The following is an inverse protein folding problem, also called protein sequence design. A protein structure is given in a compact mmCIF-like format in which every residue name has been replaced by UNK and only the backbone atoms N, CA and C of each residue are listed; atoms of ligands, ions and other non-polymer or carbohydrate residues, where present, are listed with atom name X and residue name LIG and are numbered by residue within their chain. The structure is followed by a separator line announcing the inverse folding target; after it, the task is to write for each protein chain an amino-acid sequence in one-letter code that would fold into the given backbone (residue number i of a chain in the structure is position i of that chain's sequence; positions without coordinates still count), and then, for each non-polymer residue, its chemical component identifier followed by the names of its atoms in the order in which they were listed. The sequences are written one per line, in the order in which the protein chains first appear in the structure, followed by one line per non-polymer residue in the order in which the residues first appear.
data_IF_403861440394
#
_entry.id   IF_403861440394
#
_cell.length_a   1.000
_cell.length_b   1.000
_cell.length_c   1.000
_cell.angle_alpha   90.00
_cell.angle_beta   90.00
_cell.angle_gamma   90.00
#
_symmetry.space_group_name_H-M   'P 1'
#
loop_
_entity.id
_entity.type
_entity.pdbx_description
1 polymer ?
#
# COMPACT_ATOMS: atom_id res chain seq x y z
N UNK A 1 9.80 -23.32 -84.77
CA UNK A 1 8.39 -23.50 -83.27
C UNK A 1 8.62 -22.27 -82.59
N UNK A 2 8.69 -21.24 -83.13
CA UNK A 2 7.95 -20.60 -82.93
C UNK A 2 7.69 -19.54 -81.57
N UNK A 3 8.39 -18.84 -81.19
CA UNK A 3 7.84 -16.97 -81.14
C UNK A 3 6.63 -16.90 -80.20
N UNK A 4 7.10 -16.31 -79.09
CA UNK A 4 5.72 -15.50 -78.55
C UNK A 4 4.65 -15.18 -78.42
N UNK A 5 4.20 -14.86 -77.46
CA UNK A 5 3.09 -13.88 -76.98
C UNK A 5 2.85 -13.45 -75.82
N UNK A 6 3.11 -12.32 -75.63
CA UNK A 6 2.89 -11.04 -75.02
C UNK A 6 1.41 -11.25 -74.01
N UNK A 7 2.01 -10.08 -72.81
CA UNK A 7 0.97 -9.08 -72.05
C UNK A 7 -0.33 -9.57 -71.61
N UNK A 8 -0.23 -9.08 -70.19
CA UNK A 8 -2.13 -8.66 -70.15
C UNK A 8 -2.00 -8.19 -68.73
N UNK A 9 -1.50 -7.39 -68.40
CA UNK A 9 -2.17 -6.17 -66.70
C UNK A 9 -3.48 -6.39 -66.77
N UNK A 10 -3.91 -6.45 -65.58
CA UNK A 10 -4.82 -5.68 -64.77
C UNK A 10 -4.96 -6.11 -63.60
N UNK A 11 -4.49 -5.48 -61.60
CA UNK A 11 -5.34 -5.04 -61.23
C UNK A 11 -5.96 -5.94 -60.17
N UNK A 12 -5.48 -5.83 -59.14
CA UNK A 12 -6.77 -5.54 -57.62
C UNK A 12 -5.53 -5.36 -56.44
N UNK A 13 -5.74 -4.11 -55.96
CA UNK A 13 -5.32 -3.60 -54.33
C UNK A 13 -6.11 -4.56 -53.20
N UNK A 14 -5.58 -5.16 -52.78
CA UNK A 14 -6.50 -5.16 -51.34
C UNK A 14 -5.29 -4.57 -50.25
N UNK A 15 -4.69 -3.75 -49.49
CA UNK A 15 -4.57 -3.64 -48.35
C UNK A 15 -5.83 -3.65 -47.12
N UNK A 16 -5.38 -4.47 -46.64
CA UNK A 16 -5.85 -5.12 -45.82
C UNK A 16 -4.99 -4.65 -43.91
N UNK A 17 -5.63 -3.36 -43.53
CA UNK A 17 -5.44 -2.67 -42.53
C UNK A 17 -5.89 -3.94 -41.00
N UNK A 18 -5.13 -4.39 -40.86
CA UNK A 18 -5.11 -5.10 -39.56
C UNK A 18 -5.05 -4.37 -38.30
N UNK A 19 -5.83 -3.69 -37.82
CA UNK A 19 -6.11 -2.92 -36.43
C UNK A 19 -6.44 -4.00 -35.66
N UNK A 20 -4.98 -3.66 -35.09
CA UNK A 20 -4.88 -4.35 -33.44
C UNK A 20 -5.38 -3.56 -32.40
N UNK A 21 -6.51 -4.50 -31.94
CA UNK A 21 -6.90 -4.37 -30.45
C UNK A 21 -6.25 -5.17 -29.73
N UNK A 22 -5.51 -4.58 -29.27
CA UNK A 22 -4.34 -4.67 -28.08
C UNK A 22 -5.31 -5.09 -26.97
N UNK A 23 -6.28 -6.09 -26.65
CA UNK A 23 -6.59 -6.28 -25.16
C UNK A 23 -5.50 -6.47 -24.78
N UNK A 24 -5.55 -5.32 -23.19
CA UNK A 24 -5.27 -5.13 -21.98
C UNK A 24 -5.67 -6.08 -21.61
N UNK A 25 -5.37 -7.25 -21.24
CA UNK A 25 -5.64 -8.18 -20.47
C UNK A 25 -5.35 -7.71 -19.22
N UNK A 26 -6.11 -7.40 -18.53
CA UNK A 26 -5.91 -7.02 -16.89
C UNK A 26 -5.32 -8.14 -15.98
N UNK A 27 -4.33 -8.23 -16.27
CA UNK A 27 -3.52 -9.62 -15.44
C UNK A 27 -4.19 -9.54 -14.35
N UNK A 28 -5.32 -10.52 -14.22
CA UNK A 28 -5.32 -10.75 -12.58
C UNK A 28 -3.76 -11.36 -12.38
N UNK A 29 -3.41 -11.02 -10.89
CA UNK A 29 -2.41 -11.60 -10.69
C UNK A 29 -2.95 -12.74 -10.25
N UNK A 30 -2.11 -13.85 -10.86
CA UNK A 30 -2.16 -15.63 -10.79
C UNK A 30 -1.91 -15.43 -9.12
N UNK A 31 -2.60 -16.52 -8.47
CA UNK A 31 -2.76 -16.44 -7.05
C UNK A 31 -1.62 -17.06 -7.33
N UNK A 32 -0.26 -16.62 -6.20
CA UNK A 32 1.29 -17.51 -6.10
C UNK A 32 1.18 -18.59 -5.08
N UNK A 33 1.08 -19.41 -6.12
CA UNK A 33 1.99 -21.06 -5.64
C UNK A 33 2.82 -20.67 -4.84
N UNK A 34 2.66 -20.35 -3.24
CA UNK A 34 3.38 -20.37 -2.47
C UNK A 34 3.03 -21.52 -1.75
N UNK A 35 4.09 -22.03 -0.87
CA UNK A 35 4.01 -23.28 0.24
C UNK A 35 2.59 -23.22 0.47
N UNK A 36 2.32 -24.73 1.09
CA UNK A 36 1.08 -25.26 1.54
C UNK A 36 1.31 -25.39 3.01
N UNK A 37 2.67 -26.04 3.18
CA UNK A 37 2.60 -26.68 4.78
C UNK A 37 3.62 -25.61 5.56
N UNK A 38 3.72 -25.75 6.44
CA UNK A 38 5.09 -25.56 7.53
C UNK A 38 5.94 -26.65 7.57
N UNK A 39 7.55 -26.36 7.52
CA UNK A 39 8.24 -26.48 7.56
C UNK A 39 9.74 -26.04 7.73
N UNK A 40 10.37 -26.72 8.49
CA UNK A 40 12.02 -26.24 9.00
C UNK A 40 13.06 -27.52 9.08
N UNK A 41 13.73 -27.03 8.13
CA UNK A 41 15.05 -27.81 7.64
C UNK A 41 16.30 -27.18 8.17
N UNK A 42 17.17 -28.18 8.81
CA UNK A 42 18.41 -27.81 9.06
C UNK A 42 19.77 -28.03 8.75
N UNK A 43 20.62 -27.08 7.88
CA UNK A 43 21.78 -28.17 7.35
C UNK A 43 23.08 -28.33 8.27
N UNK A 44 23.67 -28.87 7.49
CA UNK A 44 24.85 -29.86 8.74
C UNK A 44 25.48 -28.55 9.09
N UNK A 45 25.45 -27.07 8.60
CA UNK A 45 26.62 -26.17 9.34
C UNK A 45 25.56 -25.36 10.51
N UNK A 46 24.19 -26.06 10.65
CA UNK A 46 23.22 -25.25 11.55
C UNK A 46 22.29 -24.18 11.26
N UNK A 47 22.45 -23.74 9.92
CA UNK A 47 21.57 -23.25 9.32
C UNK A 47 20.04 -23.87 9.73
N UNK A 48 18.99 -22.84 9.67
CA UNK A 48 18.05 -23.60 10.11
C UNK A 48 17.29 -22.63 8.97
N UNK A 49 16.25 -23.52 7.63
CA UNK A 49 15.05 -22.84 6.65
C UNK A 49 13.39 -23.22 6.99
N UNK A 50 12.88 -21.79 7.42
CA UNK A 50 11.94 -21.92 8.12
C UNK A 50 10.86 -21.85 7.12
N UNK A 51 9.58 -22.28 6.86
CA UNK A 51 8.67 -22.29 6.09
C UNK A 51 7.44 -22.07 6.93
N UNK A 52 6.33 -21.11 6.61
CA UNK A 52 5.15 -21.15 7.78
C UNK A 52 3.93 -20.38 6.80
N UNK A 53 3.11 -21.30 7.08
CA UNK A 53 1.55 -21.01 6.26
C UNK A 53 1.08 -20.45 7.41
N UNK A 54 0.83 -18.63 7.22
CA UNK A 54 0.10 -17.89 7.84
C UNK A 54 -1.45 -17.80 7.61
N UNK A 55 -2.76 -18.38 8.28
CA UNK A 55 -3.89 -17.93 7.56
C UNK A 55 -4.34 -16.55 7.90
N UNK A 56 -5.38 -16.13 7.71
CA UNK A 56 -5.94 -14.63 7.87
C UNK A 56 -6.65 -14.90 9.02
N UNK A 57 -6.42 -14.77 10.38
CA UNK A 57 -7.43 -15.04 11.42
C UNK A 57 -9.06 -15.07 11.52
N UNK A 58 -9.20 -15.83 11.48
CA UNK A 58 -11.01 -15.86 11.57
C UNK A 58 -11.59 -15.03 12.62
N UNK A 59 -11.02 -14.64 13.76
CA UNK A 59 -11.44 -14.69 15.21
C UNK A 59 -11.67 -12.57 14.91
N UNK A 60 -11.15 -12.39 14.19
CA UNK A 60 -11.09 -10.62 13.68
C UNK A 60 -12.34 -10.37 12.42
N UNK A 61 -12.56 -9.16 13.02
CA UNK A 61 -13.69 -8.57 11.82
C UNK A 61 -13.77 -9.03 10.48
N UNK A 62 -14.98 -8.66 9.79
CA UNK A 62 -14.67 -9.29 7.88
C UNK A 62 -13.97 -7.92 7.81
N UNK A 63 -13.93 -6.81 7.86
CA UNK A 63 -13.22 -5.38 7.33
C UNK A 63 -11.45 -5.82 7.99
N UNK A 64 -11.38 -5.87 8.48
CA UNK A 64 -9.91 -6.52 9.44
C UNK A 64 -9.36 -7.63 8.59
N UNK A 65 -10.09 -8.83 8.03
CA UNK A 65 -9.71 -9.89 7.29
C UNK A 65 -9.59 -9.77 5.76
N UNK A 66 -10.49 -8.55 5.10
CA UNK A 66 -10.57 -8.05 3.79
C UNK A 66 -8.94 -7.20 3.88
N UNK A 67 -8.98 -6.76 5.08
CA UNK A 67 -7.18 -5.79 4.87
C UNK A 67 -6.38 -6.68 4.69
N UNK A 68 -6.26 -7.51 5.62
CA UNK A 68 -5.04 -8.49 5.89
C UNK A 68 -4.48 -9.53 4.51
N UNK A 69 -5.94 -9.55 3.52
CA UNK A 69 -6.30 -10.66 2.54
C UNK A 69 -5.38 -9.67 1.26
N UNK A 70 -4.16 -8.45 1.70
CA UNK A 70 -3.72 -8.38 0.50
C UNK A 70 -2.18 -8.54 0.62
N UNK A 71 -1.52 -8.44 -0.41
CA UNK A 71 0.06 -8.94 -0.26
C UNK A 71 0.79 -7.72 -0.21
N UNK A 72 1.84 -7.84 0.39
CA UNK A 72 2.67 -6.78 0.81
C UNK A 72 3.84 -6.99 0.55
N UNK A 73 4.57 -6.09 -0.20
CA UNK A 73 5.72 -5.96 -1.31
C UNK A 73 6.82 -6.76 -0.30
N UNK A 74 7.64 -7.79 -0.42
CA UNK A 74 8.59 -7.98 0.66
C UNK A 74 9.61 -7.54 -0.46
N UNK A 75 10.06 -6.13 -0.67
CA UNK A 75 10.89 -5.59 -1.02
C UNK A 75 11.75 -5.14 0.34
N UNK A 76 13.52 -4.93 -0.17
CA UNK A 76 14.33 -4.40 0.73
C UNK A 76 13.39 -2.84 0.85
N UNK A 77 13.63 -2.07 2.00
CA UNK A 77 13.45 -0.96 2.14
C UNK A 77 14.27 0.06 1.74
N UNK A 78 13.20 1.59 0.76
CA UNK A 78 13.63 2.30 0.22
C UNK A 78 15.00 3.17 0.72
N UNK A 79 15.97 3.77 -0.22
CA UNK A 79 16.49 5.16 0.74
C UNK A 79 15.93 5.82 1.81
N UNK A 80 16.50 6.34 3.07
CA UNK A 80 15.81 7.17 4.09
C UNK A 80 15.02 8.31 3.50
N UNK A 81 15.46 9.01 2.64
CA UNK A 81 15.26 10.17 2.07
C UNK A 81 13.49 9.93 1.79
N UNK A 82 13.41 8.24 0.88
CA UNK A 82 12.36 8.27 -0.11
C UNK A 82 11.47 7.49 0.79
N UNK A 83 11.65 6.43 2.04
CA UNK A 83 11.03 6.44 2.76
C UNK A 83 10.47 7.79 3.80
N UNK A 84 10.96 8.50 4.07
CA UNK A 84 10.36 9.95 4.83
C UNK A 84 9.02 10.72 3.48
N UNK A 85 9.56 10.48 2.55
CA UNK A 85 8.76 11.31 1.64
C UNK A 85 7.30 10.48 1.80
N UNK A 86 7.75 8.99 1.48
CA UNK A 86 5.95 8.00 1.20
C UNK A 86 5.88 8.12 2.67
N UNK A 87 6.11 7.87 3.87
CA UNK A 87 5.94 8.53 5.09
C UNK A 87 4.29 9.85 5.30
N UNK A 88 5.06 10.66 4.95
CA UNK A 88 5.12 12.09 4.86
C UNK A 88 3.30 12.07 4.32
N UNK A 89 3.31 11.34 2.74
CA UNK A 89 2.36 11.51 1.89
C UNK A 89 1.65 10.64 2.42
N UNK A 90 1.75 9.22 3.26
CA UNK A 90 0.85 8.46 3.83
C UNK A 90 -0.26 9.37 4.87
N UNK A 91 0.81 9.69 5.64
CA UNK A 91 0.19 9.96 7.33
C UNK A 91 -0.09 11.40 7.01
N UNK A 92 -0.54 12.61 5.79
CA UNK A 92 -1.42 14.04 5.31
C UNK A 92 -2.49 13.10 4.99
N UNK A 93 -3.02 12.27 4.36
CA UNK A 93 -3.56 11.17 3.34
C UNK A 93 -4.85 10.28 4.52
N UNK A 94 -3.75 9.95 5.09
CA UNK A 94 -4.86 9.23 6.61
C UNK A 94 -5.19 9.97 7.65
N UNK A 95 -4.44 11.39 7.85
CA UNK A 95 -5.20 12.25 8.60
C UNK A 95 -6.00 13.40 7.90
N UNK A 96 -5.65 13.40 6.74
CA UNK A 96 -7.48 13.84 6.20
C UNK A 96 -8.49 12.44 6.30
N UNK A 97 -8.72 11.38 6.28
CA UNK A 97 -9.32 10.77 6.19
C UNK A 97 -9.90 11.01 7.90
N UNK A 98 -8.92 10.14 8.95
CA UNK A 98 -9.44 10.28 10.03
C UNK A 98 -9.86 11.48 10.63
N UNK A 99 -9.73 13.02 9.99
CA UNK A 99 -10.46 13.85 10.52
C UNK A 99 -12.59 14.12 9.85
N UNK A 100 -11.96 13.22 8.83
CA UNK A 100 -13.79 12.93 8.12
C UNK A 100 -14.39 12.14 9.08
N UNK A 101 -13.91 11.18 9.84
CA UNK A 101 -14.40 10.28 10.51
C UNK A 101 -14.37 10.37 11.95
N UNK A 102 -13.56 11.34 12.62
CA UNK A 102 -13.37 11.72 14.11
C UNK A 102 -13.53 13.50 14.05
N UNK A 103 -14.33 14.24 13.98
CA UNK A 103 -13.89 15.78 13.76
C UNK A 103 -13.02 16.19 15.17
N UNK A 104 -12.22 16.88 15.13
CA UNK A 104 -11.43 17.25 15.61
C UNK A 104 -10.81 18.29 15.74
N UNK A 105 -10.23 19.85 16.73
CA UNK A 105 -9.73 20.57 16.31
C UNK A 105 -8.17 20.56 16.60
N UNK A 106 -7.17 21.13 15.63
CA UNK A 106 -6.06 20.83 16.19
C UNK A 106 -4.74 21.66 16.19
N UNK A 107 -4.23 22.72 17.03
CA UNK A 107 -3.07 23.70 17.22
C UNK A 107 -1.94 23.54 17.26
N UNK A 108 -1.04 23.62 16.65
CA UNK A 108 0.39 23.40 16.76
C UNK A 108 0.52 24.53 18.77
N UNK A 109 1.50 24.34 19.32
CA UNK A 109 1.73 24.52 20.89
C UNK A 109 3.47 24.84 20.14
N UNK A 110 4.24 24.84 21.14
CA UNK A 110 5.07 24.87 22.26
C UNK A 110 5.22 24.44 23.34
N UNK A 111 5.67 23.46 23.93
CA UNK A 111 5.41 23.46 25.18
C UNK A 111 6.96 22.98 25.78
N UNK A 112 7.42 23.53 26.68
CA UNK A 112 9.08 23.13 27.38
C UNK A 112 9.81 23.55 25.97
N UNK A 113 9.78 24.72 25.06
CA UNK A 113 10.33 24.02 23.84
C UNK A 113 10.63 23.27 22.89
N UNK A 114 9.55 22.51 23.15
CA UNK A 114 9.24 21.72 21.75
C UNK A 114 7.94 21.56 21.14
N UNK A 115 7.90 21.55 20.07
CA UNK A 115 6.90 21.51 19.35
C UNK A 115 5.85 20.55 19.28
N UNK A 116 4.21 20.65 19.70
CA UNK A 116 3.36 19.66 19.83
C UNK A 116 2.34 20.02 18.67
N UNK A 117 1.35 19.09 18.48
CA UNK A 117 0.01 19.96 18.22
C UNK A 117 -1.10 19.26 19.22
N UNK A 118 -2.20 20.32 19.83
CA UNK A 118 -2.72 20.27 20.62
C UNK A 118 -4.16 19.53 19.79
N UNK A 119 -4.51 18.55 20.23
CA UNK A 119 -5.74 17.50 20.18
C UNK A 119 -6.83 17.78 20.20
N UNK A 120 -7.99 18.52 19.95
CA UNK A 120 -8.88 19.09 20.76
C UNK A 120 -10.44 18.36 20.10
N UNK A 121 -10.79 16.96 20.68
CA UNK A 121 -12.35 16.71 19.75
C UNK A 121 -13.36 17.83 20.07
N UNK A 122 -14.74 18.22 18.99
CA UNK A 122 -15.60 18.90 19.38
C UNK A 122 -16.35 19.00 20.78
N UNK A 123 -16.31 18.22 21.19
CA UNK A 123 -17.16 17.87 22.76
C UNK A 123 -16.47 17.26 23.54
N UNK A 124 -16.03 17.50 24.93
CA UNK A 124 -15.65 16.57 26.18
C UNK A 124 -16.20 16.36 26.67
N UNK A 125 -16.70 15.13 27.53
CA UNK A 125 -17.51 14.93 28.69
C UNK A 125 -16.99 15.34 30.05
N UNK A 126 -18.13 15.41 30.97
CA UNK A 126 -17.50 16.48 32.30
C UNK A 126 -16.52 15.94 32.96
N UNK A 127 -16.56 14.63 32.92
CA UNK A 127 -15.75 13.46 33.56
C UNK A 127 -14.43 13.15 33.08
N UNK A 128 -14.19 14.27 32.17
CA UNK A 128 -12.49 13.78 31.24
C UNK A 128 -12.25 15.11 31.21
N UNK A 129 -12.52 16.91 31.92
CA UNK A 129 -12.32 18.23 31.21
C UNK A 129 -11.11 17.88 31.77
N UNK A 130 -10.88 17.65 32.91
CA UNK A 130 -9.32 17.50 34.05
C UNK A 130 -8.41 16.41 33.81
N UNK A 131 -8.63 16.31 32.16
CA UNK A 131 -7.48 14.55 32.20
C UNK A 131 -7.26 15.27 30.30
N UNK A 132 -5.62 15.12 30.29
CA UNK A 132 -5.19 14.78 29.03
C UNK A 132 -4.20 14.06 28.88
N UNK A 133 -4.17 13.05 27.28
CA UNK A 133 -3.54 11.99 26.85
C UNK A 133 -2.55 12.61 26.26
N UNK A 134 -1.23 12.21 26.34
CA UNK A 134 -0.23 12.69 25.72
C UNK A 134 0.42 11.60 24.46
N UNK A 135 0.28 11.56 23.40
CA UNK A 135 0.68 10.52 22.33
C UNK A 135 2.15 10.80 22.11
N UNK A 136 2.63 9.89 21.67
CA UNK A 136 4.12 10.04 21.36
C UNK A 136 4.28 8.99 20.05
N UNK A 137 3.69 9.50 19.04
CA UNK A 137 3.94 8.69 17.96
C UNK A 137 4.96 7.84 17.27
N UNK A 138 4.65 6.62 16.61
CA UNK A 138 5.86 5.70 16.04
C UNK A 138 6.30 6.43 14.93
N UNK A 139 6.57 5.50 13.83
CA UNK A 139 7.55 5.98 12.11
C UNK A 139 9.16 5.74 12.98
N UNK A 140 8.91 4.59 13.53
CA UNK A 140 10.55 3.66 13.39
C UNK A 140 11.41 4.36 13.58
N UNK A 141 11.69 5.83 14.82
CA UNK A 141 12.07 6.43 14.96
C UNK A 141 13.16 7.30 14.17
N UNK A 142 12.61 7.17 12.78
CA UNK A 142 13.13 7.89 11.54
C UNK A 142 12.35 8.79 10.62
N UNK A 143 10.66 8.49 11.06
CA UNK A 143 9.96 9.12 9.85
C UNK A 143 8.39 9.40 10.85
N UNK A 144 7.45 10.01 10.23
CA UNK A 144 6.21 10.03 10.91
C UNK A 144 6.16 11.20 12.32
N UNK A 145 7.08 12.17 11.49
CA UNK A 145 7.05 13.63 12.63
C UNK A 145 5.80 14.19 12.41
N UNK A 146 4.94 14.57 13.59
CA UNK A 146 3.71 15.46 13.50
C UNK A 146 3.17 14.70 12.56
N UNK A 147 2.96 13.40 12.86
CA UNK A 147 1.65 12.47 12.10
C UNK A 147 0.21 12.61 13.26
N UNK A 148 -0.70 13.01 12.42
CA UNK A 148 -2.22 13.34 13.08
C UNK A 148 -3.04 11.48 13.27
N UNK A 149 -2.14 10.85 12.17
CA UNK A 149 -2.89 9.45 12.28
C UNK A 149 -2.80 8.28 13.60
N UNK A 150 -1.67 8.78 14.40
CA UNK A 150 -2.19 8.47 15.70
C UNK A 150 -2.73 8.92 16.87
N UNK A 151 -3.07 10.43 16.47
CA UNK A 151 -3.32 11.36 17.24
C UNK A 151 -4.56 11.44 17.21
N UNK A 152 -5.47 11.64 16.36
CA UNK A 152 -6.89 11.63 15.90
C UNK A 152 -7.27 10.44 16.43
N UNK A 153 -8.29 10.02 17.14
CA UNK A 153 -9.18 8.77 17.65
C UNK A 153 -9.42 7.97 16.16
#
# INVERSE_FOLDING_TARGET
MEFDRMIGRRETLQALLTTGVAELASGRTAASSGPLTDECITDPDGTEHVTRVVPVPGTISRAAREFLSHPIPSNPPPPLAEQRKRTDEFRIGRAAEARKLFPVRVEPRTIGGVRCDVITPLSIPQEKRNRVLINVHGGGFTTDSGSLVEGIP
#
